data_IF_585138526098
#
_entry.id   IF_585138526098
#
_cell.length_a   1.000
_cell.length_b   1.000
_cell.length_c   1.000
_cell.angle_alpha   90.00
_cell.angle_beta   90.00
_cell.angle_gamma   90.00
#
_symmetry.space_group_name_H-M   'P 1'
#
loop_
_entity.id
_entity.type
_entity.pdbx_description
1 polymer ?
#
# COMPACT_ATOMS: atom_id res chain seq x y z
N UNK A 1 -10.34 4.70 -5.28
CA UNK A 1 -10.10 4.73 -6.94
C UNK A 1 -10.95 4.18 -7.31
N UNK A 2 -11.71 4.51 -8.71
CA UNK A 2 -12.78 3.58 -9.13
C UNK A 2 -11.71 3.73 -11.04
N UNK A 3 -12.03 2.82 -11.59
CA UNK A 3 -11.86 2.89 -13.11
C UNK A 3 -12.99 2.59 -14.18
N UNK A 4 -13.18 3.83 -15.55
CA UNK A 4 -14.15 3.66 -16.00
C UNK A 4 -13.43 3.27 -17.81
N UNK A 5 -14.55 2.61 -18.28
CA UNK A 5 -14.51 2.04 -19.98
C UNK A 5 -14.63 3.35 -20.44
N UNK A 6 -14.70 3.43 -21.58
CA UNK A 6 -13.74 4.15 -22.80
C UNK A 6 -16.20 4.58 -23.08
N UNK A 7 -16.89 4.43 -22.58
CA UNK A 7 -17.78 5.30 -22.53
C UNK A 7 -18.17 5.51 -21.27
N UNK A 8 -17.29 5.74 -20.29
CA UNK A 8 -17.57 6.46 -19.07
C UNK A 8 -17.99 5.47 -17.72
N UNK A 9 -18.34 4.11 -18.01
CA UNK A 9 -19.59 3.36 -17.65
C UNK A 9 -18.09 3.36 -16.35
N UNK A 10 -18.47 3.00 -15.10
CA UNK A 10 -17.50 2.13 -13.66
C UNK A 10 -17.25 0.61 -14.20
N UNK A 11 -15.80 0.71 -14.00
CA UNK A 11 -15.91 -0.98 -14.26
C UNK A 11 -15.89 -2.23 -13.58
N UNK A 12 -16.40 -1.20 -12.32
CA UNK A 12 -16.60 -2.20 -10.83
C UNK A 12 -17.99 -1.87 -10.23
N UNK A 13 -18.97 -1.27 -11.29
CA UNK A 13 -20.52 -1.27 -11.25
C UNK A 13 -20.57 -2.82 -11.51
N UNK A 14 -22.14 -2.84 -10.41
CA UNK A 14 -22.25 -4.41 -10.64
C UNK A 14 -23.77 -4.05 -9.95
N UNK A 15 -24.77 -4.80 -10.57
CA UNK A 15 -26.26 -5.22 -9.47
C UNK A 15 -26.40 -6.01 -8.31
N UNK A 16 -25.50 -7.04 -8.68
CA UNK A 16 -25.46 -8.28 -7.49
C UNK A 16 -25.31 -8.17 -5.82
N UNK A 17 -24.90 -9.25 -5.30
CA UNK A 17 -24.46 -9.20 -3.93
C UNK A 17 -22.78 -8.68 -3.80
N UNK A 18 -22.26 -8.35 -3.07
CA UNK A 18 -21.15 -7.45 -3.09
C UNK A 18 -20.02 -6.96 -3.85
N UNK A 19 -19.05 -7.09 -3.61
CA UNK A 19 -18.08 -6.56 -5.27
C UNK A 19 -18.32 -7.57 -6.35
N UNK A 20 -18.28 -6.65 -7.49
CA UNK A 20 -18.20 -7.01 -8.75
C UNK A 20 -16.92 -8.03 -8.29
N UNK A 21 -16.81 -8.60 -9.74
CA UNK A 21 -15.37 -10.01 -9.63
C UNK A 21 -14.22 -8.89 -10.11
N UNK A 22 -14.51 -7.64 -11.21
CA UNK A 22 -13.57 -6.99 -11.19
C UNK A 22 -12.47 -5.91 -10.06
N UNK A 23 -13.91 -5.42 -9.04
CA UNK A 23 -13.37 -5.08 -8.05
C UNK A 23 -13.07 -5.70 -7.25
N UNK A 24 -13.40 -7.35 -7.26
CA UNK A 24 -12.59 -8.35 -6.12
C UNK A 24 -11.07 -8.57 -6.88
N UNK A 25 -11.00 -8.94 -7.95
CA UNK A 25 -9.28 -9.02 -8.50
C UNK A 25 -8.62 -7.73 -8.36
N UNK A 26 -9.28 -6.53 -9.02
CA UNK A 26 -8.53 -5.49 -8.42
C UNK A 26 -8.09 -4.93 -6.75
N UNK A 27 -8.56 -5.58 -5.93
CA UNK A 27 -8.50 -5.24 -4.49
C UNK A 27 -7.01 -6.31 -4.17
N UNK A 28 -7.58 -7.60 -5.19
CA UNK A 28 -6.35 -8.61 -4.53
C UNK A 28 -5.59 -8.32 -5.42
N UNK A 29 -5.07 -8.10 -6.42
CA UNK A 29 -3.91 -7.27 -7.03
C UNK A 29 -3.19 -6.28 -5.95
N UNK A 30 -3.96 -5.14 -5.42
CA UNK A 30 -3.47 -4.10 -5.02
C UNK A 30 -3.37 -4.69 -3.12
N UNK A 31 -4.10 -5.99 -2.55
CA UNK A 31 -3.17 -6.44 -1.62
C UNK A 31 -1.91 -7.34 -2.08
N UNK A 32 -2.08 -8.29 -3.26
CA UNK A 32 -0.41 -8.68 -3.57
C UNK A 32 1.13 -7.75 -4.01
N UNK A 33 -0.11 -6.52 -4.28
CA UNK A 33 1.54 -5.67 -4.86
C UNK A 33 1.51 -4.83 -3.76
N UNK A 34 1.01 -4.25 -2.76
CA UNK A 34 1.65 -3.30 -1.73
C UNK A 34 2.63 -3.29 -1.21
N UNK A 35 3.11 -4.77 -0.68
CA UNK A 35 4.68 -4.94 -0.16
C UNK A 35 5.96 -4.25 -0.55
N UNK A 36 5.88 -4.82 -2.20
CA UNK A 36 6.61 -4.16 -2.86
C UNK A 36 6.64 -2.54 -3.24
N UNK A 37 5.36 -1.93 -3.20
CA UNK A 37 5.23 -0.77 -3.71
C UNK A 37 5.23 0.41 -2.19
N UNK A 38 5.50 -0.60 -0.43
CA UNK A 38 5.61 0.26 0.24
C UNK A 38 6.07 1.30 0.13
N UNK A 39 7.55 1.17 -0.46
CA UNK A 39 8.09 2.38 -0.52
C UNK A 39 7.88 3.67 -0.96
N UNK A 40 6.86 3.38 -2.25
CA UNK A 40 6.04 4.68 -2.29
C UNK A 40 5.08 5.29 -1.51
N UNK A 41 4.56 4.61 -1.13
CA UNK A 41 3.40 5.01 -0.19
C UNK A 41 3.98 5.19 1.31
N UNK A 42 5.04 4.65 1.63
CA UNK A 42 5.67 5.43 2.88
C UNK A 42 6.99 5.94 2.17
N UNK A 43 7.58 6.88 1.96
CA UNK A 43 8.57 7.36 1.34
C UNK A 43 9.83 7.92 2.10
N UNK A 44 9.78 8.03 3.31
CA UNK A 44 10.37 8.74 4.50
C UNK A 44 10.64 7.98 5.34
N UNK A 45 11.45 7.82 6.42
CA UNK A 45 11.83 7.75 7.55
C UNK A 45 10.55 7.89 8.51
N UNK A 46 9.60 9.10 8.92
CA UNK A 46 8.78 9.42 9.27
C UNK A 46 7.63 8.60 9.03
N UNK A 47 7.36 8.15 7.65
CA UNK A 47 6.28 7.42 7.32
C UNK A 47 6.05 6.17 8.30
N UNK A 48 7.44 5.37 8.63
CA UNK A 48 7.40 4.58 9.42
C UNK A 48 6.96 4.33 10.64
N UNK A 49 7.19 5.26 11.40
CA UNK A 49 6.40 5.27 12.46
C UNK A 49 4.95 5.56 12.82
N UNK A 50 4.49 5.43 11.67
CA UNK A 50 2.86 4.55 11.99
C UNK A 50 2.46 3.64 11.32
N UNK A 51 3.37 3.18 10.60
CA UNK A 51 3.34 1.10 10.97
C UNK A 51 3.50 0.59 12.62
N UNK A 52 3.68 1.24 13.65
CA UNK A 52 3.34 1.00 15.14
C UNK A 52 1.94 0.25 15.64
N UNK A 53 2.12 -0.60 16.37
CA UNK A 53 0.65 -1.27 16.97
C UNK A 53 0.28 0.06 17.53
N UNK A 54 -1.26 0.05 17.39
CA UNK A 54 -2.34 1.39 18.10
C UNK A 54 -1.97 2.66 17.32
N UNK A 55 -1.36 2.86 16.44
CA UNK A 55 -1.00 4.06 15.55
C UNK A 55 -2.60 4.22 15.00
N UNK A 56 -3.87 3.41 15.29
CA UNK A 56 -4.95 3.72 13.98
C UNK A 56 -4.93 3.88 12.58
N UNK A 57 -3.54 3.84 12.40
CA UNK A 57 -3.25 3.54 11.06
C UNK A 57 -3.27 1.93 10.31
N UNK A 58 -3.83 1.60 8.88
CA UNK A 58 -3.90 0.81 8.79
C UNK A 58 -2.30 0.24 8.33
N UNK A 59 -2.09 -0.93 8.59
CA UNK A 59 -0.41 -1.35 8.60
C UNK A 59 -0.48 -2.63 7.61
N UNK A 60 -1.32 -3.11 7.27
CA UNK A 60 -1.65 -4.71 6.71
C UNK A 60 -2.13 -5.08 4.95
N UNK A 61 -1.13 -5.80 4.46
CA UNK A 61 -2.36 -5.62 3.09
C UNK A 61 -3.84 -6.65 3.49
N UNK A 62 -4.54 -5.53 4.09
CA UNK A 62 -5.71 -6.61 4.14
C UNK A 62 -6.84 -5.85 3.57
N UNK A 63 -7.87 -5.98 3.65
CA UNK A 63 -9.27 -5.61 3.11
C UNK A 63 -10.80 -5.20 3.89
N UNK A 64 -11.62 -4.55 3.66
CA UNK A 64 -12.97 -4.73 4.60
C UNK A 64 -13.80 -3.87 3.95
N UNK A 65 -15.47 -4.09 4.01
CA UNK A 65 -16.63 -3.73 3.34
C UNK A 65 -16.56 -2.42 4.66
N UNK A 66 -16.19 -0.89 4.31
CA UNK A 66 -16.29 0.54 5.20
C UNK A 66 -15.34 0.28 6.17
N UNK A 67 -14.45 -0.52 6.88
CA UNK A 67 -13.96 -0.83 7.44
C UNK A 67 -12.09 -0.05 7.49
N UNK A 68 -12.44 0.75 8.69
CA UNK A 68 -11.41 1.70 8.50
C UNK A 68 -10.17 1.26 9.38
N UNK A 69 -10.11 0.01 9.63
CA UNK A 69 -8.88 -0.46 10.23
C UNK A 69 -8.30 -1.26 8.63
N UNK A 70 -8.66 -1.55 8.03
CA UNK A 70 -8.50 -2.22 6.33
C UNK A 70 -7.34 -1.03 5.74
N UNK A 71 -6.32 -2.04 5.09
CA UNK A 71 -5.38 -1.32 4.19
C UNK A 71 -5.84 -1.17 2.98
N UNK A 72 -7.13 -1.37 2.44
CA UNK A 72 -7.89 -1.30 1.23
C UNK A 72 -9.55 -1.09 1.86
N UNK A 73 -10.30 -0.29 1.91
CA UNK A 73 -11.48 -0.31 2.15
C UNK A 73 -12.39 0.04 0.97
N UNK A 74 -13.43 -0.58 1.00
CA UNK A 74 -14.18 -1.02 0.15
C UNK A 74 -15.79 -0.22 0.42
N UNK A 75 -16.19 1.41 0.40
CA UNK A 75 -17.01 2.24 1.36
C UNK A 75 -18.29 2.29 0.34
N UNK A 76 -17.89 1.63 -0.79
CA UNK A 76 -19.43 1.59 -1.70
C UNK A 76 -18.82 -0.30 -2.77
N UNK A 77 -19.76 -0.86 -2.94
CA UNK A 77 -19.27 -1.88 -3.90
C UNK A 77 -20.21 -2.11 -4.94
N UNK A 78 -21.42 -1.22 -5.08
CA UNK A 78 -22.20 -1.25 -6.22
C UNK A 78 -22.84 -0.31 -7.27
N UNK A 79 -22.95 -0.22 -8.01
CA UNK A 79 -23.34 0.94 -9.25
C UNK A 79 -22.37 1.88 -9.57
N UNK A 80 -22.91 3.31 -9.58
CA UNK A 80 -21.78 4.04 -10.41
C UNK A 80 -20.63 4.78 -9.37
N UNK A 81 -20.60 4.71 -8.08
CA UNK A 81 -19.93 4.90 -6.76
C UNK A 81 -18.83 3.60 -6.46
N UNK A 82 -19.36 2.84 -6.59
CA UNK A 82 -17.81 1.41 -6.75
C UNK A 82 -16.93 1.45 -6.38
N UNK A 83 -15.62 1.57 -5.73
CA UNK A 83 -14.46 2.13 -5.49
C UNK A 83 -13.63 1.40 -4.41
N UNK A 84 -12.66 1.29 -4.92
CA UNK A 84 -11.24 0.71 -3.53
C UNK A 84 -11.03 2.22 -3.18
N UNK A 85 -10.60 1.97 -1.74
CA UNK A 85 -10.00 3.20 -1.21
C UNK A 85 -8.59 2.59 -0.63
N UNK A 86 -7.52 2.88 -1.00
CA UNK A 86 -6.12 2.87 -0.75
C UNK A 86 -5.86 3.25 0.43
N UNK A 87 -5.52 2.95 1.50
CA UNK A 87 -5.15 3.80 3.11
C UNK A 87 -4.37 3.18 3.58
N UNK A 88 -3.27 2.63 3.01
CA UNK A 88 -1.49 2.74 3.46
C UNK A 88 -1.16 4.02 2.96
N UNK A 89 -1.06 4.81 1.99
CA UNK A 89 -0.36 5.90 1.57
C UNK A 89 -0.71 6.91 2.82
N UNK A 90 0.13 7.65 3.10
CA UNK A 90 0.62 8.71 3.56
C UNK A 90 0.19 10.02 3.16
N UNK A 91 0.33 11.04 4.04
CA UNK A 91 0.01 12.52 3.55
C UNK A 91 1.32 12.79 2.60
N UNK A 92 2.46 12.26 2.58
CA UNK A 92 4.04 12.99 2.43
C UNK A 92 4.84 11.85 0.90
N UNK A 93 3.76 11.71 0.35
CA UNK A 93 3.81 10.90 -0.82
C UNK A 93 3.80 11.73 -2.18
N UNK A 94 4.41 11.46 -3.38
CA UNK A 94 4.50 12.23 -3.75
C UNK A 94 3.28 11.51 -4.75
N UNK A 95 2.05 11.69 -5.08
CA UNK A 95 0.78 11.22 -5.46
C UNK A 95 1.02 10.76 -6.75
N UNK A 96 1.85 11.60 -7.36
CA UNK A 96 1.90 10.67 -8.74
C UNK A 96 2.54 8.93 -9.05
N UNK A 97 3.50 8.66 -8.29
CA UNK A 97 3.90 7.69 -7.78
C UNK A 97 2.93 6.77 -7.03
N UNK A 98 2.53 6.79 -6.41
CA UNK A 98 1.34 6.17 -5.63
C UNK A 98 0.05 6.55 -6.02
N UNK A 99 -0.60 7.30 -7.53
CA UNK A 99 -1.34 6.66 -8.63
C UNK A 99 -0.96 5.74 -9.26
N UNK A 100 0.36 6.02 -9.47
CA UNK A 100 0.87 4.72 -10.69
C UNK A 100 1.13 3.33 -9.81
N UNK A 101 1.22 3.14 -8.45
CA UNK A 101 1.62 2.02 -7.78
C UNK A 101 0.18 1.70 -7.73
N UNK A 102 -1.02 2.37 -7.50
CA UNK A 102 -2.25 1.96 -6.81
C UNK A 102 -3.24 1.37 -8.40
N UNK A 103 -2.94 2.32 -9.20
CA UNK A 103 -3.09 1.42 -10.98
C UNK A 103 -2.66 0.51 -11.51
N UNK A 104 -1.15 0.44 -11.00
CA UNK A 104 -0.65 -0.93 -11.47
C UNK A 104 -1.04 -1.93 -10.43
N UNK A 105 -1.44 -2.05 -9.42
CA UNK A 105 -1.90 -3.20 -8.55
C UNK A 105 -3.23 -3.41 -9.04
N UNK A 106 -3.74 -2.59 -9.55
CA UNK A 106 -5.47 -2.34 -10.03
C UNK A 106 -5.12 -4.06 -11.26
N UNK A 107 -4.62 -3.06 -12.59
CA UNK A 107 -4.12 -3.80 -13.51
C UNK A 107 -3.64 -5.04 -13.26
N UNK A 108 -2.88 -5.40 -12.51
CA UNK A 108 -1.90 -6.52 -11.80
C UNK A 108 -3.50 -7.43 -11.54
N UNK A 109 -4.19 -7.22 -10.75
CA UNK A 109 -5.09 -7.92 -10.35
C UNK A 109 -6.09 -8.45 -11.36
N UNK A 110 -6.41 -7.56 -12.25
CA UNK A 110 -7.90 -7.63 -13.41
C UNK A 110 -6.95 -8.99 -14.53
N UNK A 111 -5.63 -8.80 -14.42
CA UNK A 111 -5.16 -9.42 -15.45
C UNK A 111 -4.41 -11.12 -14.36
N UNK A 112 -4.61 -11.21 -13.33
CA UNK A 112 -4.13 -12.30 -12.74
C UNK A 112 -4.90 -12.89 -11.87
N UNK A 113 -5.87 -12.25 -11.69
CA UNK A 113 -7.31 -12.73 -10.41
C UNK A 113 -6.74 -13.37 -9.15
N UNK A 114 -5.76 -12.71 -8.60
CA UNK A 114 -5.44 -13.51 -7.67
C UNK A 114 -6.34 -13.62 -6.45
N UNK A 115 -6.01 -14.85 -5.80
CA UNK A 115 -7.15 -15.00 -4.30
C UNK A 115 -7.25 -14.14 -3.71
N UNK A 116 -8.70 -13.68 -3.34
CA UNK A 116 -9.18 -12.20 -2.06
C UNK A 116 -9.63 -12.98 -0.91
N UNK A 117 -8.68 -12.89 -0.03
CA UNK A 117 -8.46 -13.06 1.49
C UNK A 117 -10.11 -13.03 1.89
N UNK A 118 -10.85 -13.63 2.55
CA UNK A 118 -11.81 -12.91 3.58
C UNK A 118 -12.00 -11.68 3.91
N UNK A 119 -12.78 -10.63 4.43
CA UNK A 119 -13.00 -9.14 4.58
C UNK A 119 -12.84 -9.28 5.89
N UNK A 120 -11.54 -7.95 6.58
CA UNK A 120 -11.68 -8.03 8.12
C UNK A 120 -12.99 -8.16 8.49
N UNK A 121 -13.98 -7.81 8.22
CA UNK A 121 -15.79 -7.55 8.73
C UNK A 121 -15.93 -8.99 9.00
N UNK A 122 -15.26 -10.38 8.25
CA UNK A 122 -15.82 -11.62 8.57
C UNK A 122 -15.17 -12.34 9.64
N UNK A 123 -16.06 -12.42 10.74
CA UNK A 123 -15.10 -13.12 11.86
C UNK A 123 -14.66 -14.20 11.60
N UNK A 124 -14.20 -15.19 10.56
CA UNK A 124 -13.41 -16.39 10.13
C UNK A 124 -12.17 -15.23 9.56
N UNK A 125 -12.19 -14.31 8.95
CA UNK A 125 -11.23 -13.57 8.73
C UNK A 125 -9.43 -13.81 9.25
N UNK A 126 -8.77 -14.37 8.36
CA UNK A 126 -7.20 -14.72 9.27
C UNK A 126 -6.48 -13.30 9.03
N UNK A 127 -5.64 -12.85 10.26
CA UNK A 127 -5.32 -10.91 10.30
C UNK A 127 -3.92 -11.26 9.18
N UNK A 128 -3.70 -10.62 7.97
CA UNK A 128 -2.74 -10.47 7.05
C UNK A 128 -1.25 -9.99 7.91
N UNK A 129 -0.28 -11.00 7.61
CA UNK A 129 1.00 -10.14 7.60
C UNK A 129 1.33 -8.35 7.71
N UNK A 130 1.68 -8.04 8.63
CA UNK A 130 1.78 -6.28 8.47
C UNK A 130 3.00 -6.16 7.44
N UNK A 131 2.82 -4.83 6.79
CA UNK A 131 3.49 -4.28 6.17
C UNK A 131 4.85 -4.15 7.19
N UNK A 132 6.02 -3.82 6.25
CA UNK A 132 7.28 -3.38 7.46
C UNK A 132 7.73 -2.07 8.32
N UNK A 133 7.64 -2.07 9.26
CA UNK A 133 8.12 -0.71 9.92
C UNK A 133 9.68 -0.15 9.80
N UNK A 134 9.96 -1.37 9.21
CA UNK A 134 11.57 -0.87 8.95
C UNK A 134 11.92 -0.02 7.42
N UNK A 135 12.13 1.05 7.16
CA UNK A 135 12.37 2.12 5.71
C UNK A 135 13.11 1.05 5.04
N UNK A 136 14.47 0.48 5.67
CA UNK A 136 15.09 -0.04 4.68
C UNK A 136 14.74 -1.50 4.34
N UNK A 137 13.98 -2.10 4.84
CA UNK A 137 13.34 -3.47 4.57
C UNK A 137 12.81 -2.93 2.96
N UNK A 138 11.63 -1.92 3.24
CA UNK A 138 10.60 -1.37 2.51
C UNK A 138 11.20 -1.07 0.88
N UNK A 139 12.73 -0.26 1.06
CA UNK A 139 13.39 -0.06 -0.50
C UNK A 139 14.10 -1.15 -0.80
N UNK A 140 14.51 -2.26 0.01
CA UNK A 140 15.22 -3.39 -0.89
C UNK A 140 13.65 -4.38 -1.06
N UNK A 141 13.15 -4.39 -1.00
CA UNK A 141 11.36 -5.06 -1.23
C UNK A 141 11.00 -4.40 -2.94
N UNK A 142 11.20 -3.01 -2.80
CA UNK A 142 10.88 -2.02 -4.05
C UNK A 142 12.38 -2.17 -5.19
N UNK A 143 13.10 -2.35 -4.45
CA UNK A 143 14.74 -2.28 -5.21
C UNK A 143 14.84 -3.89 -6.02
N UNK A 144 14.35 -5.31 -5.38
CA UNK A 144 13.75 -6.25 -5.88
C UNK A 144 12.99 -6.52 -6.76
N UNK A 145 11.75 -6.35 -6.85
CA UNK A 145 10.59 -6.52 -7.16
C UNK A 145 10.38 -6.78 -8.83
N UNK A 146 10.25 -7.38 -9.44
CA UNK A 146 9.80 -7.39 -11.03
C UNK A 146 8.46 -6.61 -10.94
N UNK A 147 7.32 -6.94 -9.85
CA UNK A 147 6.32 -5.88 -10.35
C UNK A 147 6.36 -4.87 -10.48
N UNK A 148 7.81 -4.06 -10.04
CA UNK A 148 7.92 -2.91 -9.75
C UNK A 148 9.00 -2.43 -11.33
N UNK A 149 9.51 -3.53 -11.58
CA UNK A 149 10.19 -3.84 -12.32
C UNK A 149 9.19 -3.05 -14.11
N UNK A 150 8.44 -4.07 -14.17
CA UNK A 150 7.55 -3.92 -15.17
C UNK A 150 6.42 -2.53 -14.91
N UNK A 151 6.00 -2.08 -13.78
CA UNK A 151 5.45 -0.74 -13.37
C UNK A 151 6.03 0.04 -13.68
N UNK A 152 7.11 0.94 -13.44
CA UNK A 152 7.99 2.07 -13.52
C UNK A 152 9.85 1.87 -14.17
N UNK A 153 9.53 0.39 -14.68
CA UNK A 153 10.54 0.18 -15.68
C UNK A 153 11.94 0.13 -14.50
N UNK A 154 13.09 -0.72 -15.25
CA UNK A 154 14.06 -1.26 -14.22
C UNK A 154 15.29 0.28 -13.88
N UNK A 155 15.40 1.15 -15.05
CA UNK A 155 16.51 2.58 -14.85
C UNK A 155 15.52 3.37 -13.47
N UNK A 156 13.95 3.48 -13.62
CA UNK A 156 13.24 4.28 -12.35
C UNK A 156 13.80 3.57 -11.00
N UNK A 157 13.26 2.13 -11.02
CA UNK A 157 13.28 1.28 -9.78
C UNK A 157 14.96 1.41 -9.51
N UNK A 158 16.03 1.30 -10.24
CA UNK A 158 17.44 1.58 -9.62
C UNK A 158 17.59 2.63 -8.86
N UNK A 159 16.94 3.86 -9.55
CA UNK A 159 17.45 5.38 -9.16
C UNK A 159 16.41 5.60 -7.93
N UNK A 160 15.23 5.04 -7.80
CA UNK A 160 14.13 5.25 -6.65
C UNK A 160 15.12 4.68 -5.71
N UNK A 161 15.47 3.12 -5.84
CA UNK A 161 15.59 2.70 -4.74
C UNK A 161 17.52 3.37 -3.89
N UNK A 162 17.69 3.66 -4.82
CA UNK A 162 19.63 4.29 -4.68
C UNK A 162 19.10 5.77 -3.87
N UNK A 163 18.67 6.35 -4.38
CA UNK A 163 18.21 7.75 -3.29
C UNK A 163 17.96 7.73 -2.22
N UNK A 164 17.09 6.20 -2.31
CA UNK A 164 16.40 6.24 -0.62
C UNK A 164 17.35 5.64 -0.05
N UNK A 165 18.22 4.70 -0.06
CA UNK A 165 19.09 3.86 0.12
C UNK A 165 20.34 5.23 0.76
N UNK A 166 20.79 5.95 0.12
CA UNK A 166 21.33 7.50 0.19
C UNK A 166 20.94 8.00 0.86
N UNK A 167 19.56 8.65 1.24
CA UNK A 167 18.92 9.26 2.16
C UNK A 167 18.76 8.81 3.92
N UNK A 168 18.47 7.24 3.85
CA UNK A 168 18.90 6.16 5.00
C UNK A 168 19.85 6.63 5.17
N UNK A 169 20.94 6.20 4.87
CA UNK A 169 22.12 6.10 4.89
C UNK A 169 22.70 7.18 5.67
N UNK A 170 22.55 8.88 5.05
CA UNK A 170 22.54 9.95 5.66
C UNK A 170 21.88 10.46 6.87
N UNK A 171 20.54 9.79 7.10
CA UNK A 171 19.76 10.05 8.27
C UNK A 171 20.06 9.30 9.67
N UNK A 172 20.88 7.80 9.44
CA UNK A 172 21.42 7.38 10.26
C UNK A 172 22.75 7.55 11.02
N UNK A 173 23.53 8.18 10.45
CA UNK A 173 24.23 8.80 10.95
C UNK A 173 24.32 9.77 12.42
N UNK A 174 22.92 10.52 11.95
CA UNK A 174 22.67 11.71 12.93
C UNK A 174 22.61 11.02 14.30
N UNK A 175 22.75 11.57 15.64
CA UNK A 175 22.49 11.54 16.80
C UNK A 175 21.51 12.16 16.99
N UNK A 176 19.95 11.36 17.39
CA UNK A 176 18.71 12.09 17.49
C UNK A 176 18.57 12.46 18.95
N UNK A 177 18.39 14.08 19.49
CA UNK A 177 17.74 14.36 20.87
C UNK A 177 17.02 13.47 21.69
N UNK A 178 16.49 12.26 20.93
CA UNK A 178 15.93 11.07 22.08
C UNK A 178 16.75 10.36 22.90
N UNK A 179 17.94 10.05 21.99
CA UNK A 179 19.00 9.36 22.41
C UNK A 179 19.77 9.60 23.37
N UNK A 180 19.91 11.01 23.25
CA UNK A 180 20.98 11.80 24.17
C UNK A 180 19.92 11.59 25.77
N UNK A 181 18.59 12.14 24.90
CA UNK A 181 17.79 12.22 26.48
C UNK A 181 17.42 10.90 27.78
N UNK A 182 17.68 9.43 26.30
CA UNK A 182 17.75 8.64 26.86
C UNK A 182 18.67 7.51 27.37
N UNK A 183 20.00 8.04 26.89
CA UNK A 183 21.55 7.21 27.21
C UNK A 183 22.27 8.33 28.37
N UNK A 184 21.92 9.41 28.38
CA UNK A 184 23.18 10.44 28.49
C UNK A 184 23.11 10.14 30.61
N UNK A 185 21.56 9.87 30.94
CA UNK A 185 21.19 9.74 32.17
C UNK A 185 21.42 8.48 32.75
N UNK A 186 21.68 7.69 31.58
CA UNK A 186 21.90 5.60 32.11
C UNK A 186 23.66 5.61 32.42
N UNK A 187 24.67 6.45 31.86
CA UNK A 187 25.93 6.54 31.76
C UNK A 187 25.99 6.69 33.18
#
# INVERSE_FOLDING_TARGET
>A
VSVVDDEGRNIFDHDGDGPSERLRAAVGGCLETMPDAQAVFAPHMNSYRRFQPLSFAPSAPDWGFDNRAAGVRLPEVKGPAARLEHRIAGADVNPYLALTAILGGILYGLDNAPDLPLPLDDPNATPAPRLTDDWRKAVRSFASSPFITDLFGARYQEVYAKVREDEIAQLTTEISQIEYRTYLGRL
#
